data_IF_324492925390
#
_entry.id   IF_324492925390
#
_cell.length_a   1.000
_cell.length_b   1.000
_cell.length_c   1.000
_cell.angle_alpha   90.00
_cell.angle_beta   90.00
_cell.angle_gamma   90.00
#
_symmetry.space_group_name_H-M   'P 1'
#
loop_
_entity.id
_entity.type
_entity.pdbx_description
1 polymer ?
#
# COMPACT_ATOMS: atom_id res chain seq x y z
N UNK A 1 -10.80 -19.06 -4.52
CA UNK A 1 -10.78 -18.22 -5.14
C UNK A 1 -8.76 -18.38 -5.16
N UNK A 2 -8.40 -18.36 -6.44
CA UNK A 2 -6.69 -18.44 -6.47
C UNK A 2 -6.04 -17.23 -5.74
N UNK A 3 -5.59 -17.11 -4.07
CA UNK A 3 -4.66 -16.37 -3.96
C UNK A 3 -3.43 -16.24 -5.07
N UNK A 4 -3.75 -14.75 -5.60
CA UNK A 4 -2.58 -14.25 -6.61
C UNK A 4 -1.63 -13.25 -5.36
N UNK A 5 -1.02 -14.27 -4.81
CA UNK A 5 -0.03 -13.54 -3.78
C UNK A 5 1.02 -12.76 -4.32
N UNK A 6 0.23 -11.38 -3.70
CA UNK A 6 0.57 -10.10 -4.16
C UNK A 6 2.18 -10.39 -3.59
N UNK A 7 3.08 -10.27 -4.90
CA UNK A 7 4.85 -10.29 -4.35
C UNK A 7 4.79 -9.14 -3.55
N UNK A 8 5.83 -9.23 -2.07
CA UNK A 8 6.32 -8.23 -1.29
C UNK A 8 6.23 -6.72 -2.13
N UNK A 9 6.89 -6.67 -3.26
CA UNK A 9 7.00 -5.32 -3.79
C UNK A 9 5.55 -4.96 -3.77
N UNK A 10 4.86 -5.42 -4.09
CA UNK A 10 3.16 -4.78 -4.79
C UNK A 10 2.31 -4.24 -3.50
N UNK A 11 2.44 -5.34 -2.64
CA UNK A 11 2.24 -5.03 -1.02
C UNK A 11 2.92 -3.74 -0.67
N UNK A 12 4.20 -3.23 -0.85
CA UNK A 12 5.04 -2.31 -0.28
C UNK A 12 4.27 -1.05 -1.03
N UNK A 13 4.23 -1.41 -2.49
CA UNK A 13 3.65 -0.08 -3.39
C UNK A 13 1.69 0.46 -2.89
N UNK A 14 1.18 -0.70 -2.64
CA UNK A 14 0.33 -0.41 -1.73
C UNK A 14 0.15 0.39 -0.83
N UNK A 15 0.80 0.16 0.21
CA UNK A 15 1.15 0.49 1.88
C UNK A 15 1.41 2.10 1.64
N UNK A 16 2.63 2.19 0.42
CA UNK A 16 3.07 3.52 0.61
C UNK A 16 2.39 4.31 -0.38
N UNK A 17 0.70 4.13 -1.60
CA UNK A 17 0.18 4.79 -1.52
C UNK A 17 -0.70 5.04 -1.07
N UNK A 18 -1.36 4.25 -0.06
CA UNK A 18 -2.17 4.43 1.15
C UNK A 18 -1.76 5.72 1.83
N UNK A 19 -0.80 5.45 2.40
CA UNK A 19 0.20 6.60 3.28
C UNK A 19 -0.07 7.70 2.49
N UNK A 20 0.32 8.11 1.27
CA UNK A 20 0.27 9.05 0.42
C UNK A 20 -1.09 9.76 0.35
N UNK A 21 -2.17 8.86 0.07
CA UNK A 21 -3.15 9.32 -0.36
C UNK A 21 -3.83 9.89 1.12
N UNK A 22 -3.86 9.46 2.16
CA UNK A 22 -4.16 9.75 3.54
C UNK A 22 -3.12 11.09 3.69
N UNK A 23 -1.88 11.80 3.61
CA UNK A 23 -1.23 12.43 3.71
C UNK A 23 -1.79 13.78 2.72
N UNK A 24 -2.45 13.52 1.80
CA UNK A 24 -2.79 14.56 0.75
C UNK A 24 -4.23 15.16 1.25
N UNK A 25 -4.28 14.87 2.91
CA UNK A 25 -5.65 15.00 3.52
C UNK A 25 -6.82 14.18 2.67
N UNK A 26 -7.19 13.03 2.42
CA UNK A 26 -8.33 12.60 2.33
C UNK A 26 -8.37 11.65 2.92
N UNK A 27 -10.19 11.40 3.63
CA UNK A 27 -10.10 10.40 5.03
C UNK A 27 -9.44 9.16 4.78
N UNK A 28 -8.85 8.49 5.60
CA UNK A 28 -8.52 7.19 6.14
C UNK A 28 -9.74 6.29 5.04
N UNK A 29 -10.77 6.37 5.32
CA UNK A 29 -11.93 5.02 4.56
C UNK A 29 -11.87 5.43 3.28
N UNK A 30 -11.80 6.86 2.77
CA UNK A 30 -11.84 6.92 0.70
C UNK A 30 -10.23 6.81 0.90
N UNK A 31 -9.51 6.85 1.66
CA UNK A 31 -7.97 6.38 1.03
C UNK A 31 -8.22 4.83 0.87
N UNK A 32 -8.45 4.27 1.50
CA UNK A 32 -8.67 2.64 1.67
C UNK A 32 -9.43 2.20 0.57
N UNK A 33 -10.57 2.77 0.40
CA UNK A 33 -11.85 2.39 -0.92
C UNK A 33 -10.97 2.63 -2.10
N UNK A 34 -10.10 3.91 -2.60
CA UNK A 34 -9.53 3.85 -3.41
C UNK A 34 -8.68 2.56 -3.79
N UNK A 35 -7.80 2.63 -2.68
CA UNK A 35 -6.61 1.68 -2.99
C UNK A 35 -7.44 0.18 -3.22
N UNK A 36 -8.68 -0.38 -2.62
CA UNK A 36 -9.20 -1.64 -3.08
C UNK A 36 -9.58 -1.92 -4.20
N UNK A 37 -10.07 -0.47 -4.80
CA UNK A 37 -10.89 -0.05 -6.44
C UNK A 37 -9.42 -0.26 -7.03
N UNK A 38 -8.21 0.33 -6.68
CA UNK A 38 -7.55 0.59 -7.93
C UNK A 38 -6.22 -0.68 -8.07
N UNK A 39 -6.23 -1.44 -6.90
CA UNK A 39 -5.82 -2.82 -6.90
C UNK A 39 -6.63 -4.06 -7.16
N UNK A 40 -7.78 -3.99 -6.93
CA UNK A 40 -8.72 -4.77 -6.83
C UNK A 40 -8.54 -6.29 -6.05
N UNK A 41 -8.26 -5.63 -5.03
CA UNK A 41 -7.51 -6.56 -3.47
C UNK A 41 -9.05 -5.95 -2.13
N UNK A 42 -9.07 -7.38 -1.40
CA UNK A 42 -9.81 -6.83 -0.34
C UNK A 42 -9.54 -6.73 1.00
N UNK A 43 -10.61 -5.81 1.58
CA UNK A 43 -10.17 -5.33 2.87
C UNK A 43 -9.28 -5.82 3.80
N UNK A 44 -9.71 -6.99 4.21
CA UNK A 44 -8.52 -8.26 4.76
C UNK A 44 -6.92 -8.10 4.17
N UNK A 45 -7.25 -8.58 2.50
CA UNK A 45 -5.36 -8.00 1.93
C UNK A 45 -5.25 -6.45 2.59
N UNK A 46 -5.73 -5.57 2.41
CA UNK A 46 -4.91 -4.17 2.57
C UNK A 46 -5.20 -4.23 4.06
N UNK A 47 -5.90 -4.56 4.96
CA UNK A 47 -5.42 -5.16 6.32
C UNK A 47 -4.64 -5.08 6.92
N UNK A 48 -3.89 -6.73 6.21
CA UNK A 48 -2.97 -7.73 6.31
C UNK A 48 -1.43 -7.08 5.75
N UNK A 49 -1.67 -5.77 4.67
CA UNK A 49 -0.65 -5.12 4.52
C UNK A 49 -0.14 -3.87 5.16
N UNK A 50 -1.18 -3.37 5.35
CA UNK A 50 -1.13 -2.06 6.95
C UNK A 50 -0.50 -2.75 8.04
N UNK A 51 -0.68 -4.04 8.45
CA UNK A 51 -0.30 -4.52 9.66
C UNK A 51 1.61 -5.07 8.90
N UNK A 52 1.61 -5.57 8.05
CA UNK A 52 2.85 -6.02 7.43
C UNK A 52 4.33 -4.35 7.35
N UNK A 53 2.87 -3.90 6.76
CA UNK A 53 3.80 -2.13 6.55
C UNK A 53 4.76 -1.64 8.16
N UNK A 54 3.48 -1.56 9.02
CA UNK A 54 3.85 -1.20 10.37
C UNK A 54 4.83 -2.16 11.31
N UNK A 55 4.71 -3.49 11.11
CA UNK A 55 5.51 -4.59 11.72
C UNK A 55 7.14 -4.50 10.94
N UNK A 56 7.14 -4.39 9.76
CA UNK A 56 8.01 -4.31 8.98
C UNK A 56 8.96 -2.92 9.40
N UNK A 57 8.07 -1.87 9.51
CA UNK A 57 8.69 -0.66 9.30
C UNK A 57 8.82 0.02 7.93
N UNK A 58 7.89 -0.08 7.03
CA UNK A 58 8.28 -0.09 5.84
C UNK A 58 8.14 1.57 6.10
N UNK A 59 9.28 2.04 5.11
CA UNK A 59 10.06 3.54 5.58
C UNK A 59 8.57 4.18 4.90
N UNK A 60 8.04 5.26 5.53
CA UNK A 60 7.01 6.59 5.02
C UNK A 60 8.13 7.27 4.35
N UNK A 61 7.66 7.65 3.54
CA UNK A 61 8.81 8.28 2.14
C UNK A 61 9.57 9.62 2.91
N UNK A 62 10.52 9.30 3.13
CA UNK A 62 11.75 9.92 3.49
C UNK A 62 12.93 9.28 3.49
N UNK A 63 13.30 7.92 3.60
CA UNK A 63 14.17 6.96 3.46
C UNK A 63 13.86 6.48 2.07
N UNK A 64 14.33 6.93 1.41
CA UNK A 64 14.01 6.91 -0.27
C UNK A 64 14.62 5.31 -0.29
N UNK A 65 13.86 4.19 -0.41
CA UNK A 65 14.66 2.94 -1.23
C UNK A 65 14.50 3.05 -2.84
N UNK A 66 15.27 3.52 -3.67
CA UNK A 66 15.19 3.42 -4.86
C UNK A 66 14.93 2.65 -5.90
N UNK A 67 14.43 1.78 -5.54
CA UNK A 67 13.78 0.23 -6.46
C UNK A 67 12.37 0.71 -6.21
N UNK A 68 11.53 0.94 -5.85
CA UNK A 68 10.21 1.20 -5.32
C UNK A 68 9.85 2.29 -5.99
N UNK A 69 10.85 3.68 -6.31
CA UNK A 69 10.12 5.33 -7.01
C UNK A 69 10.08 4.45 -8.20
N UNK A 70 10.39 3.56 -8.81
CA UNK A 70 10.75 3.46 -9.92
C UNK A 70 9.53 2.60 -11.11
N UNK A 71 8.66 2.21 -10.09
CA UNK A 71 7.58 1.29 -10.26
C UNK A 71 6.30 1.99 -10.83
N UNK A 72 6.47 3.58 -9.83
CA UNK A 72 5.19 4.35 -10.85
C UNK A 72 5.32 5.20 -12.21
N UNK A 73 6.44 5.06 -12.76
CA UNK A 73 6.39 5.12 -14.50
C UNK A 73 5.88 4.50 -15.37
#
# INVERSE_FOLDING_TARGET
MASKKLGVNNRKAIFIQLVELQDSGITVRDSKQQILDKFGIEDEELQAIEDEGLDQQWPPLGVADPKLAKAAR
#
